data_IF_322400786472
#
_entry.id   IF_322400786472
#
_cell.length_a   1.000
_cell.length_b   1.000
_cell.length_c   1.000
_cell.angle_alpha   90.00
_cell.angle_beta   90.00
_cell.angle_gamma   90.00
#
_symmetry.space_group_name_H-M   'P 1'
#
loop_
_entity.id
_entity.type
_entity.pdbx_description
1 polymer ?
#
# COMPACT_ATOMS: atom_id res chain seq x y z
N UNK A 1 3.15 -25.23 -20.93
CA UNK A 1 2.59 -24.50 -19.92
C UNK A 1 2.82 -24.65 -18.80
N UNK A 2 3.00 -23.52 -17.53
CA UNK A 2 3.60 -24.26 -16.36
C UNK A 2 2.34 -25.33 -15.50
N UNK A 3 2.81 -25.27 -14.75
CA UNK A 3 1.91 -26.34 -13.87
C UNK A 3 1.18 -25.59 -13.06
N UNK A 4 -0.44 -25.23 -12.74
CA UNK A 4 -0.52 -24.08 -11.79
C UNK A 4 -1.05 -24.99 -10.84
N UNK A 5 -0.46 -24.54 -9.33
CA UNK A 5 -0.32 -24.88 -8.57
C UNK A 5 -1.70 -24.25 -7.93
N UNK A 6 -2.91 -25.12 -7.16
CA UNK A 6 -3.88 -25.03 -6.42
C UNK A 6 -3.95 -25.28 -4.79
N UNK A 7 -4.13 -24.70 -3.82
CA UNK A 7 -4.15 -24.59 -2.59
C UNK A 7 -5.55 -23.97 -1.68
N UNK A 8 -5.87 -24.36 -0.83
CA UNK A 8 -7.45 -24.52 -0.34
C UNK A 8 -7.47 -23.97 1.28
N UNK A 9 -8.14 -23.38 1.30
CA UNK A 9 -8.94 -23.52 2.75
C UNK A 9 -7.76 -22.78 3.69
N UNK A 10 -7.06 -23.10 4.90
CA UNK A 10 -6.87 -22.41 5.76
C UNK A 10 -5.25 -22.58 4.93
N UNK A 11 -4.23 -23.42 4.67
CA UNK A 11 -3.37 -23.20 3.79
C UNK A 11 -2.78 -22.16 2.95
N UNK A 12 -4.10 -22.25 2.25
CA UNK A 12 -3.86 -20.98 0.98
C UNK A 12 -4.00 -19.72 1.66
N UNK A 13 -4.72 -19.33 2.98
CA UNK A 13 -5.16 -18.08 3.41
C UNK A 13 -4.04 -17.89 4.29
N UNK A 14 -3.55 -18.62 5.18
CA UNK A 14 -1.78 -18.39 5.69
C UNK A 14 -0.81 -17.56 4.59
N UNK A 15 -0.42 -18.47 3.86
CA UNK A 15 0.53 -17.69 2.55
C UNK A 15 0.02 -16.78 2.10
N UNK A 16 -1.57 -16.66 1.53
CA UNK A 16 -1.23 -15.20 1.29
C UNK A 16 -1.20 -14.23 2.18
N UNK A 17 -1.80 -14.54 3.46
CA UNK A 17 -1.22 -13.43 4.55
C UNK A 17 -0.04 -13.02 4.53
N UNK A 18 0.70 -14.39 4.68
CA UNK A 18 2.60 -13.93 4.58
C UNK A 18 3.03 -13.31 3.51
N UNK A 19 2.57 -12.99 2.93
CA UNK A 19 2.80 -12.50 1.59
C UNK A 19 2.27 -10.88 1.85
N UNK A 20 1.13 -10.67 2.12
CA UNK A 20 0.77 -9.13 2.44
C UNK A 20 1.36 -8.63 3.91
N UNK A 21 1.86 -9.31 4.68
CA UNK A 21 2.58 -8.64 5.63
C UNK A 21 3.97 -8.65 5.15
N UNK A 22 4.41 -10.06 4.57
CA UNK A 22 6.13 -9.40 3.94
C UNK A 22 6.09 -8.28 3.49
N UNK A 23 5.37 -8.25 2.55
CA UNK A 23 5.39 -6.88 1.39
C UNK A 23 4.92 -5.24 2.09
N UNK A 24 4.11 -5.49 3.17
CA UNK A 24 3.75 -4.40 3.61
C UNK A 24 4.64 -3.96 5.13
N UNK A 25 4.98 -5.29 5.38
CA UNK A 25 6.10 -5.12 6.71
C UNK A 25 7.13 -4.44 6.16
N UNK A 26 8.00 -4.51 4.79
CA UNK A 26 8.77 -3.96 4.50
C UNK A 26 8.63 -2.38 3.78
N UNK A 27 7.23 -2.17 3.35
CA UNK A 27 6.72 -0.77 2.65
C UNK A 27 6.71 -0.09 3.72
N UNK A 28 5.82 -0.25 4.77
CA UNK A 28 6.22 -0.09 6.08
C UNK A 28 6.96 1.56 6.86
N UNK A 29 8.31 0.33 6.54
CA UNK A 29 9.55 1.28 7.33
C UNK A 29 9.76 2.67 6.87
N UNK A 30 8.84 2.88 5.71
CA UNK A 30 9.56 4.39 5.02
C UNK A 30 8.27 5.09 5.54
N UNK A 31 7.27 4.52 6.33
CA UNK A 31 6.06 5.69 6.91
C UNK A 31 6.97 6.93 7.52
N UNK A 32 6.16 8.09 7.50
CA UNK A 32 6.39 9.25 8.87
C UNK A 32 7.57 9.73 8.53
N UNK A 33 7.81 10.66 9.54
CA UNK A 33 8.62 11.17 10.70
C UNK A 33 10.19 10.25 10.85
N UNK A 34 9.77 8.98 11.15
CA UNK A 34 10.59 8.10 11.61
C UNK A 34 11.07 7.02 10.43
N UNK A 35 10.42 7.42 9.10
CA UNK A 35 10.24 6.62 8.30
C UNK A 35 12.19 6.28 7.60
N UNK A 36 12.32 5.14 7.39
CA UNK A 36 13.91 4.94 7.04
C UNK A 36 13.76 4.74 5.50
N UNK A 37 14.85 5.03 5.04
CA UNK A 37 15.40 4.03 3.80
C UNK A 37 15.39 2.90 3.93
N UNK A 38 15.12 2.30 2.37
CA UNK A 38 15.07 0.91 2.56
C UNK A 38 16.50 0.43 1.24
N UNK A 39 17.32 0.18 1.52
CA UNK A 39 18.27 -0.82 0.70
C UNK A 39 17.56 -1.83 -0.65
N UNK A 40 17.60 -1.82 -1.55
CA UNK A 40 17.45 -3.00 -2.01
C UNK A 40 18.46 -3.52 -2.87
N UNK A 41 18.56 -4.91 -3.01
CA UNK A 41 19.30 -5.41 -3.72
C UNK A 41 19.58 -5.56 -5.31
N UNK A 42 20.41 -5.62 -6.20
CA UNK A 42 20.57 -5.94 -7.25
C UNK A 42 21.18 -6.78 -8.12
N UNK A 43 20.72 -8.09 -8.81
CA UNK A 43 21.51 -8.80 -8.83
C UNK A 43 22.81 -8.52 -9.88
N UNK A 44 22.23 -7.40 -10.60
CA UNK A 44 23.51 -6.59 -11.20
C UNK A 44 23.28 -5.08 -11.19
N UNK A 45 24.95 -4.39 -10.93
CA UNK A 45 24.60 -3.18 -10.31
C UNK A 45 24.80 -2.49 -8.80
N UNK A 46 24.42 -1.26 -7.99
CA UNK A 46 24.31 -0.63 -7.86
C UNK A 46 23.38 -0.89 -6.63
N UNK A 47 23.12 -0.88 -5.34
CA UNK A 47 22.26 -1.36 -4.28
C UNK A 47 21.13 0.00 -4.98
N UNK A 48 19.62 0.03 -4.83
CA UNK A 48 18.61 1.09 -4.94
C UNK A 48 18.07 1.09 -3.38
N UNK A 49 18.73 2.35 -3.06
CA UNK A 49 18.52 3.27 -1.60
C UNK A 49 17.16 4.27 -2.11
N UNK A 50 15.91 3.93 -1.34
CA UNK A 50 15.18 4.68 -1.41
C UNK A 50 13.89 4.96 -0.36
N UNK A 51 13.25 5.75 -0.31
CA UNK A 51 12.47 5.80 0.91
C UNK A 51 10.64 5.57 0.70
N UNK A 52 10.59 5.57 -0.88
CA UNK A 52 9.60 5.65 -1.84
C UNK A 52 8.67 4.48 -1.33
N UNK A 53 7.47 4.24 -0.80
CA UNK A 53 6.76 2.99 -0.60
C UNK A 53 6.57 2.68 -2.20
N UNK A 54 5.82 3.21 -2.86
CA UNK A 54 5.57 2.37 -4.10
C UNK A 54 7.00 1.85 -4.94
N UNK A 55 7.78 2.40 -4.99
CA UNK A 55 9.56 1.66 -5.42
C UNK A 55 9.81 0.36 -4.88
N UNK A 56 9.47 0.89 -3.23
CA UNK A 56 9.89 -0.51 -2.08
C UNK A 56 8.79 -1.86 -2.72
N UNK A 57 7.49 -1.63 -2.94
CA UNK A 57 6.78 -2.41 -3.37
C UNK A 57 6.73 -3.40 -4.86
N UNK A 58 7.24 -2.27 -5.76
CA UNK A 58 7.53 -2.85 -6.64
C UNK A 58 8.34 -4.00 -6.79
N UNK A 59 9.24 -3.90 -6.07
CA UNK A 59 11.18 -4.39 -6.00
C UNK A 59 10.42 -5.82 -5.44
N UNK A 60 9.36 -6.08 -4.92
CA UNK A 60 9.72 -7.19 -3.70
C UNK A 60 8.48 -8.51 -4.48
N UNK A 61 9.66 -9.59 -4.57
CA UNK A 61 9.09 -10.72 -4.90
C UNK A 61 9.26 -11.88 -4.27
N UNK A 62 8.51 -12.86 -3.59
CA UNK A 62 8.76 -13.90 -2.80
C UNK A 62 8.84 -15.06 -3.72
N UNK A 63 9.96 -16.01 -3.27
CA UNK A 63 10.10 -17.47 -3.77
C UNK A 63 8.94 -18.19 -3.38
N UNK A 64 8.16 -18.32 -2.34
CA UNK A 64 6.53 -18.94 -2.63
C UNK A 64 5.39 -18.37 -3.54
N UNK A 65 5.19 -18.78 -4.39
CA UNK A 65 4.59 -18.58 -5.50
C UNK A 65 3.07 -18.01 -4.91
N UNK A 66 2.64 -18.75 -3.80
CA UNK A 66 1.11 -18.59 -3.28
C UNK A 66 1.27 -16.96 -2.71
N UNK A 67 2.43 -17.13 -1.42
CA UNK A 67 2.70 -15.76 -0.65
C UNK A 67 3.14 -14.73 -1.72
N UNK A 68 3.68 -14.87 -2.77
CA UNK A 68 4.06 -13.78 -3.81
C UNK A 68 2.45 -13.34 -4.47
N UNK A 69 1.73 -14.26 -4.50
CA UNK A 69 0.29 -13.82 -5.10
C UNK A 69 -0.24 -12.78 -4.44
N UNK A 70 -0.20 -12.84 -2.42
CA UNK A 70 -0.46 -12.18 -1.76
C UNK A 70 0.30 -10.88 -1.52
N UNK A 71 1.55 -10.97 -1.90
CA UNK A 71 2.52 -10.02 -2.13
C UNK A 71 1.94 -9.06 -3.29
N UNK A 72 1.56 -9.60 -4.45
CA UNK A 72 1.32 -8.91 -5.70
C UNK A 72 -0.24 -8.01 -5.81
N UNK A 73 -0.80 -8.56 -4.88
CA UNK A 73 -2.65 -7.82 -4.43
C UNK A 73 -2.05 -6.54 -3.67
N UNK A 74 -1.09 -6.59 -2.94
CA UNK A 74 -1.05 -5.18 -2.07
C UNK A 74 -0.10 -4.53 -2.91
N UNK A 75 1.05 -4.54 -3.93
CA UNK A 75 1.63 -4.03 -4.52
C UNK A 75 0.63 -3.39 -5.40
N UNK A 76 -0.54 -3.90 -6.22
CA UNK A 76 -1.14 -3.47 -6.66
C UNK A 76 -1.75 -2.54 -6.45
N UNK A 77 -2.08 -2.53 -4.89
CA UNK A 77 -3.36 -1.64 -3.77
C UNK A 77 -2.00 -0.03 -3.84
N UNK A 78 -0.68 -0.35 -3.72
CA UNK A 78 0.09 0.69 -3.80
C UNK A 78 0.23 1.63 -4.89
N UNK A 79 0.27 0.80 -6.15
CA UNK A 79 0.12 1.26 -7.66
C UNK A 79 -0.75 2.08 -7.97
N UNK A 80 -2.35 1.46 -7.71
CA UNK A 80 -3.21 1.88 -8.31
C UNK A 80 -3.11 3.22 -7.06
N UNK A 81 -2.95 3.39 -5.77
CA UNK A 81 -2.69 4.63 -5.44
C UNK A 81 -2.21 5.44 -5.52
N UNK A 82 -0.42 5.37 -6.23
CA UNK A 82 0.23 6.13 -7.16
C UNK A 82 -0.41 6.79 -8.49
N UNK A 83 -1.20 6.13 -8.95
CA UNK A 83 -1.47 6.21 -10.48
C UNK A 83 -3.08 7.56 -10.30
N UNK A 84 -3.77 7.19 -9.32
CA UNK A 84 -4.83 7.84 -8.97
C UNK A 84 -4.65 9.00 -8.02
N UNK A 85 -3.73 9.31 -6.98
CA UNK A 85 -3.56 10.45 -6.10
C UNK A 85 -2.34 10.57 -6.07
N UNK A 86 -1.50 10.01 -6.71
CA UNK A 86 0.39 10.12 -6.66
C UNK A 86 0.78 10.50 -5.26
N UNK A 87 0.24 10.07 -4.32
CA UNK A 87 0.52 9.82 -3.08
C UNK A 87 -0.07 9.18 -1.53
N UNK A 88 0.46 9.03 -0.73
CA UNK A 88 -0.38 7.87 -0.10
C UNK A 88 -0.48 6.36 -0.36
N UNK A 89 0.69 5.97 -0.62
CA UNK A 89 1.29 4.96 -1.35
C UNK A 89 1.18 4.10 -0.37
N UNK A 90 2.31 4.42 0.78
CA UNK A 90 2.41 3.76 2.00
C UNK A 90 1.31 3.56 2.96
N UNK A 91 0.72 4.78 3.31
CA UNK A 91 -0.44 4.33 4.02
C UNK A 91 -1.85 3.90 3.56
N UNK A 92 -2.23 4.13 1.74
CA UNK A 92 -2.81 2.42 1.47
C UNK A 92 -2.37 0.88 1.86
N UNK A 93 -1.24 0.89 1.57
CA UNK A 93 -0.22 -0.38 1.62
C UNK A 93 -0.35 -1.27 3.02
N UNK A 94 -0.17 -0.12 4.06
CA UNK A 94 -0.64 -0.28 5.65
C UNK A 94 -1.97 -0.66 6.14
N UNK A 95 -2.80 0.08 5.17
CA UNK A 95 -4.43 0.15 5.34
C UNK A 95 -4.77 -1.17 5.22
N UNK A 96 -4.38 -1.57 3.52
CA UNK A 96 -4.84 -2.74 3.13
C UNK A 96 -4.44 -4.29 3.56
N UNK A 97 -3.30 -4.56 4.30
CA UNK A 97 -2.56 -5.00 5.96
C UNK A 97 -3.74 -5.01 6.44
N UNK A 98 -4.14 -4.26 7.09
CA UNK A 98 -4.91 -4.31 8.57
C UNK A 98 -6.00 -4.67 8.43
N UNK A 99 -7.00 -4.55 6.94
CA UNK A 99 -8.30 -4.74 6.92
C UNK A 99 -7.60 -5.94 5.97
N UNK A 100 -7.02 -6.68 5.53
CA UNK A 100 -6.63 -8.35 5.57
C UNK A 100 -6.83 -8.65 6.61
N UNK A 101 -5.95 -8.33 7.43
CA UNK A 101 -5.45 -9.10 9.18
C UNK A 101 -6.90 -8.89 9.89
N UNK A 102 -7.74 -8.00 10.02
CA UNK A 102 -8.79 -8.29 10.60
C UNK A 102 -9.89 -8.98 9.73
N UNK A 103 -10.62 -9.21 8.67
CA UNK A 103 -10.95 -9.60 7.65
C UNK A 103 -10.72 -10.82 7.77
N UNK A 104 -9.51 -11.88 7.73
CA UNK A 104 -8.95 -12.89 8.19
C UNK A 104 -9.30 -13.38 9.32
N UNK A 105 -9.31 -12.16 10.13
CA UNK A 105 -9.62 -13.12 11.92
C UNK A 105 -11.00 -12.75 11.94
N UNK A 106 -12.32 -12.24 11.30
CA UNK A 106 -13.11 -12.74 11.14
C UNK A 106 -13.65 -13.87 10.78
N UNK A 107 -12.88 -13.71 9.58
CA UNK A 107 -13.53 -15.14 8.61
C UNK A 107 -12.78 -16.03 9.57
N UNK A 108 -11.94 -16.51 10.42
CA UNK A 108 -11.07 -17.74 11.07
C UNK A 108 -12.15 -17.59 12.25
N UNK A 109 -13.01 -16.47 12.54
CA UNK A 109 -14.07 -16.61 13.71
C UNK A 109 -15.95 -17.26 13.33
N UNK A 110 -15.72 -17.49 11.94
CA UNK A 110 -17.04 -18.35 11.51
C UNK A 110 -17.37 -16.80 10.91
N UNK A 111 -17.12 -15.80 10.49
CA UNK A 111 -18.04 -14.51 9.84
C UNK A 111 -18.22 -15.14 8.14
N UNK A 112 -19.61 -14.90 7.63
CA UNK A 112 -19.60 -15.17 6.35
C UNK A 112 -18.56 -14.08 5.61
N UNK A 113 -17.91 -14.44 4.54
CA UNK A 113 -16.87 -13.42 4.07
C UNK A 113 -17.96 -12.65 3.07
N UNK A 114 -18.91 -12.69 2.66
CA UNK A 114 -19.48 -12.09 1.60
C UNK A 114 -20.51 -10.87 2.12
N UNK A 115 -21.24 -11.03 3.41
CA UNK A 115 -21.45 -10.38 4.91
C UNK A 115 -20.53 -9.47 4.99
N UNK A 116 -19.16 -10.01 5.37
CA UNK A 116 -17.88 -9.07 5.53
C UNK A 116 -17.97 -8.13 4.70
N UNK A 117 -17.89 -8.62 3.13
CA UNK A 117 -17.63 -7.91 1.85
C UNK A 117 -18.27 -6.61 2.12
N UNK A 118 -19.96 -6.73 2.05
CA UNK A 118 -21.20 -5.87 1.99
C UNK A 118 -20.58 -5.09 3.44
N UNK A 119 -20.36 -5.14 4.74
CA UNK A 119 -20.04 -4.25 5.16
C UNK A 119 -18.84 -3.64 4.99
N UNK A 120 -18.29 -4.32 4.40
CA UNK A 120 -17.12 -3.31 4.11
C UNK A 120 -16.89 -2.40 3.33
N UNK A 121 -17.99 -2.31 1.98
CA UNK A 121 -18.42 -1.82 0.87
C UNK A 121 -19.25 -0.79 1.31
N UNK A 122 -19.99 -0.85 2.41
CA UNK A 122 -20.74 0.41 2.99
C UNK A 122 -19.79 1.25 3.56
N UNK A 123 -19.11 0.61 4.62
CA UNK A 123 -18.33 1.54 5.35
C UNK A 123 -17.48 2.34 4.69
N UNK A 124 -16.77 1.93 3.00
CA UNK A 124 -15.85 2.64 2.48
C UNK A 124 -16.76 3.45 2.04
N UNK A 125 -17.96 3.65 1.35
CA UNK A 125 -18.60 4.90 1.21
C UNK A 125 -19.24 6.23 2.29
N UNK A 126 -19.54 5.78 3.59
CA UNK A 126 -19.30 6.66 4.64
C UNK A 126 -17.89 7.06 4.81
N UNK A 127 -17.35 6.30 4.84
CA UNK A 127 -16.06 7.17 4.65
C UNK A 127 -15.55 7.95 4.20
N UNK A 128 -15.77 7.63 2.55
CA UNK A 128 -15.20 8.07 1.72
C UNK A 128 -15.77 10.02 1.60
N UNK A 129 -17.24 9.98 1.79
CA UNK A 129 -18.19 11.01 2.23
C UNK A 129 -17.33 11.47 2.89
N UNK A 130 -17.58 11.61 4.84
CA UNK A 130 -16.54 12.41 5.49
C UNK A 130 -15.29 12.41 5.13
N UNK A 131 -14.66 12.20 4.80
CA UNK A 131 -13.40 12.54 3.85
C UNK A 131 -13.27 13.30 2.93
N UNK A 132 -14.41 13.80 1.69
CA UNK A 132 -14.67 14.56 1.19
C UNK A 132 -15.03 15.95 1.94
N UNK A 133 -15.64 15.58 3.09
CA UNK A 133 -16.42 16.93 3.74
C UNK A 133 -15.22 17.81 4.50
N UNK A 134 -14.14 16.61 4.97
CA UNK A 134 -13.16 17.45 5.73
C UNK A 134 -12.11 18.16 4.82
N UNK A 135 -11.58 17.37 4.00
CA UNK A 135 -11.04 17.39 2.44
C UNK A 135 -11.11 19.59 2.21
N UNK A 136 -9.77 19.61 2.11
CA UNK A 136 -9.53 21.19 1.62
C UNK A 136 -9.13 21.55 0.31
N UNK A 137 -10.01 22.37 -0.52
CA UNK A 137 -10.38 22.12 -1.87
C UNK A 137 -8.73 23.33 -2.04
N UNK A 138 -7.88 23.38 -2.64
CA UNK A 138 -6.82 24.37 -2.71
C UNK A 138 -7.21 25.21 -4.32
N UNK A 139 -7.75 24.54 -4.94
CA UNK A 139 -7.75 25.27 -6.66
C UNK A 139 -6.66 25.29 -7.04
N UNK A 140 -6.82 26.86 -7.70
CA UNK A 140 -5.56 27.09 -8.26
C UNK A 140 -4.88 28.51 -7.53
N UNK A 141 -4.70 28.44 -5.97
CA UNK A 141 -4.04 28.77 -5.36
C UNK A 141 -2.48 28.92 -5.07
N UNK A 142 -1.68 29.93 -5.69
CA UNK A 142 -0.17 29.36 -5.93
C UNK A 142 0.58 28.69 -5.11
N UNK A 143 0.53 29.18 -3.58
CA UNK A 143 0.82 29.27 -2.04
C UNK A 143 0.53 27.36 -1.75
N UNK A 144 -0.63 27.35 -2.24
CA UNK A 144 -0.98 26.33 -1.30
C UNK A 144 -0.55 25.15 -2.53
N UNK A 145 -0.45 25.45 -3.48
CA UNK A 145 0.23 24.62 -4.69
C UNK A 145 1.77 24.00 -4.63
N UNK A 146 2.40 25.27 -3.68
CA UNK A 146 3.76 25.33 -3.75
C UNK A 146 3.91 24.92 -2.17
N UNK A 147 2.99 24.72 -0.74
CA UNK A 147 3.53 24.10 0.15
C UNK A 147 3.17 22.53 -0.33
N UNK A 148 1.82 21.81 -0.88
CA UNK A 148 2.14 20.76 -1.23
C UNK A 148 3.26 20.01 -2.21
N UNK A 149 3.76 20.82 -3.22
CA UNK A 149 5.41 20.16 -3.70
C UNK A 149 6.15 20.69 -2.89
N UNK A 150 5.93 21.01 -1.83
CA UNK A 150 7.04 21.43 -0.89
C UNK A 150 7.02 20.17 -0.31
N UNK A 151 5.90 19.98 0.08
CA UNK A 151 5.87 18.26 1.24
C UNK A 151 6.22 16.99 0.60
N UNK A 152 6.23 16.85 -0.96
CA UNK A 152 5.87 16.03 -1.71
C UNK A 152 7.23 15.69 -2.44
N UNK A 153 8.26 17.09 -2.52
CA UNK A 153 9.50 17.14 -2.23
C UNK A 153 10.87 16.90 -0.88
N UNK A 154 9.85 16.39 -0.18
CA UNK A 154 10.52 15.62 1.43
C UNK A 154 10.96 17.22 2.57
N UNK A 155 10.17 18.07 2.21
CA UNK A 155 10.00 19.23 2.59
C UNK A 155 11.31 20.60 1.72
N UNK A 156 11.74 20.29 0.78
CA UNK A 156 12.82 20.92 0.34
C UNK A 156 11.83 21.81 -0.19
N UNK A 157 12.09 23.52 -0.35
CA UNK A 157 11.07 24.66 -0.26
C UNK A 157 11.64 25.08 -1.96
N UNK A 158 12.88 24.31 -2.49
CA UNK A 158 13.53 25.12 -3.52
C UNK A 158 13.22 24.61 -4.86
N UNK A 159 12.55 23.03 -4.31
CA UNK A 159 12.05 22.23 -5.50
C UNK A 159 10.51 22.74 -5.61
N UNK A 160 9.68 22.91 -4.14
CA UNK A 160 8.43 23.15 -4.18
C UNK A 160 7.98 24.08 -4.99
N UNK A 161 9.35 25.78 -4.55
CA UNK A 161 9.02 26.48 -5.54
C UNK A 161 9.01 26.66 -7.04
N UNK A 162 9.47 25.06 -7.65
CA UNK A 162 9.60 25.15 -9.01
C UNK A 162 8.75 24.88 -9.77
N UNK A 163 8.21 23.63 -9.07
CA UNK A 163 6.78 23.35 -9.48
C UNK A 163 5.58 24.00 -9.41
#
# INVERSE_FOLDING_TARGET
MPKKIIKFDTDARTRLKEGVDTLADAVKTTLGPKGRNVVIGKQFGMPHVTKDGVTVAKEIELEDEISNVGAQMVKEVASKTADVAGDGTTTATVLAQAIISAGMKSIAAGANPIDLKRGMDKTVEHIVKHLKDQSITIGTDPEKIKEIATISANNDSTIGSLI
#
